data_IF_241627472489
#
_entry.id   IF_241627472489
#
_cell.length_a   1.000
_cell.length_b   1.000
_cell.length_c   1.000
_cell.angle_alpha   90.00
_cell.angle_beta   90.00
_cell.angle_gamma   90.00
#
_symmetry.space_group_name_H-M   'P 1'
#
loop_
_entity.id
_entity.type
_entity.pdbx_description
1 polymer ?
#
# COMPACT_ATOMS: atom_id res chain seq x y z
N UNK A 1 -21.18 -29.80 -17.77
CA UNK A 1 -19.96 -28.70 -16.34
C UNK A 1 -19.40 -27.92 -16.93
N UNK A 2 -19.99 -27.06 -16.28
CA UNK A 2 -19.68 -25.56 -16.90
C UNK A 2 -18.52 -25.53 -15.83
N UNK A 3 -17.14 -24.89 -16.41
CA UNK A 3 -15.82 -25.70 -15.49
C UNK A 3 -15.96 -24.12 -14.98
N UNK A 4 -16.30 -23.95 -13.61
CA UNK A 4 -15.96 -22.27 -12.98
C UNK A 4 -14.56 -22.22 -13.48
N UNK A 5 -13.74 -21.02 -13.97
CA UNK A 5 -12.93 -20.46 -14.17
C UNK A 5 -12.39 -19.59 -12.65
N UNK A 6 -11.85 -20.28 -11.73
CA UNK A 6 -11.26 -19.68 -10.49
C UNK A 6 -10.25 -18.75 -11.04
N UNK A 7 -10.41 -17.46 -11.05
CA UNK A 7 -9.50 -16.92 -11.64
C UNK A 7 -8.83 -16.16 -9.86
N UNK A 8 -8.22 -15.85 -10.05
CA UNK A 8 -6.97 -15.92 -8.84
C UNK A 8 -6.86 -14.69 -8.67
N UNK A 9 -7.33 -13.87 -8.16
CA UNK A 9 -7.07 -12.58 -7.33
C UNK A 9 -5.92 -12.52 -6.57
N UNK A 10 -5.55 -13.33 -6.18
CA UNK A 10 -3.89 -12.94 -5.45
C UNK A 10 -3.11 -12.54 -5.54
N UNK A 11 -2.40 -11.85 -6.92
CA UNK A 11 -1.57 -10.90 -7.43
C UNK A 11 -2.21 -9.42 -7.03
N UNK A 12 -3.55 -9.42 -6.57
CA UNK A 12 -4.16 -8.23 -6.78
C UNK A 12 -3.91 -7.83 -4.88
N UNK A 13 -4.11 -9.13 -4.24
CA UNK A 13 -3.81 -8.87 -2.71
C UNK A 13 -2.32 -8.50 -2.64
N UNK A 14 -1.65 -9.42 -2.83
CA UNK A 14 -0.18 -8.96 -2.86
C UNK A 14 0.50 -8.06 -2.81
N UNK A 15 0.21 -7.69 -4.02
CA UNK A 15 0.46 -6.10 -4.44
C UNK A 15 -0.25 -5.36 -3.10
N UNK A 16 -1.29 -5.25 -2.76
CA UNK A 16 -1.78 -4.44 -2.23
C UNK A 16 -1.07 -4.34 -0.46
N UNK A 17 -0.59 -5.65 -0.58
CA UNK A 17 -0.27 -5.50 0.97
C UNK A 17 1.62 -5.53 0.97
N UNK A 18 1.71 -6.02 -0.10
CA UNK A 18 3.60 -5.10 -0.48
C UNK A 18 3.84 -3.59 -0.56
N UNK A 19 2.76 -3.15 -0.92
CA UNK A 19 2.49 -1.43 -1.27
C UNK A 19 2.32 -0.63 0.32
N UNK A 20 1.38 -1.85 0.99
CA UNK A 20 1.11 -0.96 2.79
C UNK A 20 2.81 -1.46 3.38
N UNK A 21 3.24 -2.60 2.81
CA UNK A 21 5.06 -2.63 3.81
C UNK A 21 5.78 -1.58 3.16
N UNK A 22 5.56 -1.77 2.06
CA UNK A 22 6.33 -0.20 1.47
C UNK A 22 6.25 0.63 1.60
N UNK A 23 5.11 1.45 2.30
CA UNK A 23 4.42 2.29 2.60
C UNK A 23 5.13 2.76 3.94
N UNK A 24 5.41 1.83 4.77
CA UNK A 24 6.05 1.82 6.21
C UNK A 24 7.39 2.03 6.32
N UNK A 25 7.95 0.92 5.69
CA UNK A 25 9.18 1.37 5.34
C UNK A 25 10.00 2.85 4.85
N UNK A 26 9.37 3.22 4.18
CA UNK A 26 9.80 4.23 3.15
C UNK A 26 9.32 5.50 3.91
N UNK A 27 8.40 5.77 4.41
CA UNK A 27 7.85 6.96 5.28
C UNK A 27 8.65 6.72 7.04
N UNK A 28 8.85 5.82 7.31
CA UNK A 28 9.59 5.94 8.82
C UNK A 28 8.69 5.85 9.80
N UNK A 29 7.22 5.34 9.76
CA UNK A 29 6.34 5.74 10.29
C UNK A 29 6.32 5.57 11.47
N UNK A 30 6.15 6.42 12.49
CA UNK A 30 6.85 6.22 14.16
C UNK A 30 5.66 5.76 15.34
N UNK A 31 5.31 4.62 15.44
CA UNK A 31 4.90 4.02 16.80
C UNK A 31 2.93 4.23 16.76
N UNK A 32 2.75 2.96 15.48
CA UNK A 32 1.69 2.34 15.91
C UNK A 32 0.11 2.87 15.15
N UNK A 33 0.14 4.34 15.05
CA UNK A 33 -1.30 4.70 15.08
C UNK A 33 -1.08 5.36 13.26
N UNK A 34 0.35 5.86 12.73
CA UNK A 34 0.33 5.95 11.52
C UNK A 34 0.29 4.69 10.53
N UNK A 35 1.22 3.77 11.49
CA UNK A 35 1.06 2.92 10.49
C UNK A 35 -0.14 1.66 10.35
N UNK A 36 -1.25 2.16 11.05
CA UNK A 36 -2.89 1.49 11.10
C UNK A 36 -3.86 2.67 10.11
N UNK A 37 -3.12 4.16 10.08
CA UNK A 37 -3.55 4.80 8.82
C UNK A 37 -3.09 4.19 7.59
N UNK A 38 -2.27 4.10 7.46
CA UNK A 38 -1.18 3.52 6.19
C UNK A 38 -1.83 2.64 5.68
N UNK A 39 -2.82 1.35 6.44
CA UNK A 39 -3.28 0.61 5.84
C UNK A 39 -4.29 0.76 4.53
N UNK A 40 -4.99 2.00 5.15
CA UNK A 40 -6.14 2.78 4.37
C UNK A 40 -5.80 3.75 3.12
N UNK A 41 -4.96 4.62 3.62
CA UNK A 41 -4.28 5.68 3.02
C UNK A 41 -2.80 6.22 2.39
N UNK A 42 -2.27 4.61 2.56
CA UNK A 42 -1.37 4.47 2.13
C UNK A 42 -0.19 5.22 0.87
N UNK A 43 -1.63 5.06 -0.24
CA UNK A 43 -0.98 5.77 -1.71
C UNK A 43 -1.32 7.37 -1.58
N UNK A 44 -1.38 7.74 -0.62
CA UNK A 44 -2.20 8.99 -0.30
C UNK A 44 -0.85 9.38 0.34
N UNK A 45 -0.57 8.80 1.22
CA UNK A 45 1.41 9.36 2.10
C UNK A 45 2.32 9.28 1.15
N UNK A 46 2.20 8.29 -0.16
CA UNK A 46 3.59 8.09 -0.61
C UNK A 46 3.51 9.46 -1.24
N UNK A 47 1.75 9.55 -1.97
CA UNK A 47 2.38 10.70 -3.20
C UNK A 47 2.00 12.57 -2.47
N UNK A 48 2.08 12.18 -0.85
CA UNK A 48 2.14 13.45 -0.55
C UNK A 48 3.84 13.64 -0.03
N UNK A 49 4.26 12.05 0.47
CA UNK A 49 5.84 12.24 0.45
C UNK A 49 6.66 12.62 -1.25
N UNK A 50 6.22 12.27 -1.87
CA UNK A 50 7.10 12.15 -3.38
C UNK A 50 7.02 13.77 -3.78
N UNK A 51 5.47 14.31 -3.56
CA UNK A 51 5.31 15.83 -3.89
C UNK A 51 6.41 16.81 -3.02
N UNK A 52 6.42 16.27 -1.56
CA UNK A 52 7.24 16.82 -1.16
C UNK A 52 8.61 17.02 -1.78
N UNK A 53 9.43 15.78 -2.11
CA UNK A 53 10.30 15.88 -2.47
C UNK A 53 10.77 16.07 -3.90
N UNK A 54 9.53 16.08 -5.10
CA UNK A 54 9.87 16.58 -6.08
C UNK A 54 9.18 18.25 -5.91
N UNK A 55 8.90 18.51 -5.39
CA UNK A 55 8.66 20.55 -4.86
C UNK A 55 10.07 20.64 -4.03
N UNK A 56 11.03 19.63 -3.85
CA UNK A 56 12.56 20.32 -2.45
C UNK A 56 13.31 20.66 -3.68
#
# INVERSE_FOLDING_TARGET
MEKIRVEQHGFTAFSWFAGWLFTIGFLDLEFFWEGVFAIVLWPYYIGVAVSGMVRG
#
